data_IF_242863100427
#
_entry.id   IF_242863100427
#
_cell.length_a   1.000
_cell.length_b   1.000
_cell.length_c   1.000
_cell.angle_alpha   90.00
_cell.angle_beta   90.00
_cell.angle_gamma   90.00
#
_symmetry.space_group_name_H-M   'P 1'
#
loop_
_entity.id
_entity.type
_entity.pdbx_description
1 polymer ?
#
# COMPACT_ATOMS: atom_id res chain seq x y z
N UNK A 1 -0.42 39.68 18.79
CA UNK A 1 -0.68 38.45 19.90
C UNK A 1 -1.97 37.71 19.37
N UNK A 2 -2.98 38.40 19.81
CA UNK A 2 -4.08 37.65 19.36
C UNK A 2 -4.52 37.65 17.88
N UNK A 3 -3.70 38.46 16.83
CA UNK A 3 -4.11 37.60 15.43
C UNK A 3 -3.40 36.44 15.22
N UNK A 4 -2.64 36.06 15.83
CA UNK A 4 -2.17 34.82 15.48
C UNK A 4 -2.85 33.98 15.61
N UNK A 5 -2.95 33.96 17.02
CA UNK A 5 -4.06 32.80 17.16
C UNK A 5 -5.24 32.54 16.21
N UNK A 6 -5.92 33.61 15.96
CA UNK A 6 -7.36 33.38 15.28
C UNK A 6 -6.63 32.56 13.78
N UNK A 7 -5.52 33.54 13.32
CA UNK A 7 -4.98 32.65 12.44
C UNK A 7 -4.97 31.63 11.99
N UNK A 8 -4.26 31.01 13.67
CA UNK A 8 -4.17 29.46 13.15
C UNK A 8 -5.48 28.50 13.76
N UNK A 9 -6.15 29.06 13.90
CA UNK A 9 -7.78 28.26 14.10
C UNK A 9 -8.27 28.19 12.68
N UNK A 10 -8.30 29.23 11.98
CA UNK A 10 -8.74 29.14 10.92
C UNK A 10 -8.08 28.50 9.27
N UNK A 11 -6.83 28.32 9.71
CA UNK A 11 -6.22 27.21 9.31
C UNK A 11 -6.25 26.47 9.27
N UNK A 12 -6.36 25.46 11.09
CA UNK A 12 -6.92 24.39 11.38
C UNK A 12 -8.08 24.02 10.76
N UNK A 13 -8.69 24.83 10.80
CA UNK A 13 -10.21 23.95 10.68
C UNK A 13 -10.60 23.95 8.84
N UNK A 14 -9.54 25.09 8.10
CA UNK A 14 -9.62 25.23 6.62
C UNK A 14 -9.02 23.57 6.38
N UNK A 15 -7.76 23.22 6.58
CA UNK A 15 -7.26 21.68 6.69
C UNK A 15 -8.42 20.86 6.72
N UNK A 16 -8.64 20.90 8.07
CA UNK A 16 -9.53 19.66 8.49
C UNK A 16 -10.58 19.49 7.29
N UNK A 17 -11.53 20.70 7.12
CA UNK A 17 -12.44 20.16 5.79
C UNK A 17 -11.98 19.54 4.61
N UNK A 18 -10.54 20.52 4.30
CA UNK A 18 -10.00 19.90 2.82
C UNK A 18 -9.30 18.85 3.26
N UNK A 19 -9.80 17.64 4.32
CA UNK A 19 -8.72 16.26 4.17
C UNK A 19 -9.70 15.41 4.34
N UNK A 20 -10.69 15.16 4.21
CA UNK A 20 -11.90 14.52 4.02
C UNK A 20 -11.89 13.45 2.47
N UNK A 21 -11.37 13.95 1.62
CA UNK A 21 -11.91 13.73 0.65
C UNK A 21 -10.93 13.83 -0.05
N UNK A 22 -10.21 12.89 -1.09
CA UNK A 22 -9.43 12.53 -2.07
C UNK A 22 -7.65 12.22 -1.29
N UNK A 23 -8.12 11.65 0.10
CA UNK A 23 -6.72 11.65 0.70
C UNK A 23 -6.47 10.11 0.25
N UNK A 24 -5.52 9.78 0.03
CA UNK A 24 -4.66 8.68 -0.47
C UNK A 24 -3.90 8.16 0.30
N UNK A 25 -3.38 7.44 1.17
CA UNK A 25 -2.36 7.16 2.49
C UNK A 25 -1.44 5.70 1.34
N UNK A 26 -0.05 5.97 1.94
CA UNK A 26 1.27 4.81 1.47
C UNK A 26 0.93 3.76 2.76
N UNK A 27 0.47 2.98 2.33
CA UNK A 27 0.59 1.18 3.68
C UNK A 27 2.16 0.60 3.00
N UNK A 28 2.75 -0.02 4.45
CA UNK A 28 3.57 -0.11 4.01
C UNK A 28 3.63 -1.61 4.39
N UNK A 29 4.37 -2.30 3.60
CA UNK A 29 4.44 -4.22 3.51
C UNK A 29 6.00 -4.59 4.00
N UNK A 30 6.38 -4.88 4.83
CA UNK A 30 7.75 -5.60 5.23
C UNK A 30 8.17 -6.67 5.05
N UNK A 31 9.22 -7.69 4.06
CA UNK A 31 9.80 -8.85 3.82
C UNK A 31 11.07 -8.41 4.53
N UNK A 32 10.07 -9.71 5.68
CA UNK A 32 11.34 -10.02 6.65
C UNK A 32 11.41 -11.49 6.53
N UNK A 33 12.45 -12.00 6.93
CA UNK A 33 12.74 -13.47 6.91
C UNK A 33 11.85 -14.34 5.91
N UNK A 34 11.69 -13.68 4.51
CA UNK A 34 11.27 -14.26 3.26
C UNK A 34 9.87 -14.27 3.28
N UNK A 35 9.00 -13.74 4.56
CA UNK A 35 7.28 -13.23 4.58
C UNK A 35 7.47 -11.85 4.43
N UNK A 36 5.62 -11.83 3.94
CA UNK A 36 5.44 -10.15 3.72
C UNK A 36 4.38 -10.04 4.97
N UNK A 37 4.56 -8.79 5.42
CA UNK A 37 4.51 -8.51 7.04
C UNK A 37 3.38 -6.94 6.47
N UNK A 38 2.76 -7.07 6.56
CA UNK A 38 1.18 -7.79 6.90
C UNK A 38 1.16 -8.90 5.84
N UNK A 39 0.82 -9.88 6.35
CA UNK A 39 0.40 -10.90 5.10
C UNK A 39 -1.13 -10.36 4.12
N UNK A 40 -1.72 -9.85 5.07
CA UNK A 40 -3.16 -9.33 4.50
C UNK A 40 -3.35 -7.65 4.68
N UNK A 41 -3.62 -6.76 3.61
CA UNK A 41 -3.73 -5.64 4.12
C UNK A 41 -4.55 -4.87 3.51
N UNK A 42 -5.32 -4.09 4.01
CA UNK A 42 -6.90 -3.22 3.56
C UNK A 42 -6.57 -1.96 3.27
N UNK A 43 -7.17 -1.69 1.95
CA UNK A 43 -6.49 -0.33 1.70
C UNK A 43 -7.67 0.44 1.05
N UNK A 44 -7.50 1.86 0.90
CA UNK A 44 -8.72 2.13 -0.34
C UNK A 44 -8.16 2.48 -1.75
N UNK A 45 -9.19 2.31 -2.52
CA UNK A 45 -9.60 2.16 -3.81
C UNK A 45 -8.33 4.17 -3.97
N UNK A 46 -7.44 4.06 -4.71
CA UNK A 46 -6.11 5.22 -4.86
C UNK A 46 -5.21 5.14 -4.04
N UNK A 47 -5.23 4.03 -2.64
CA UNK A 47 -4.01 4.19 -2.36
C UNK A 47 -2.56 3.45 -2.38
N UNK A 48 -1.46 3.76 -2.28
CA UNK A 48 -0.62 3.21 -2.51
C UNK A 48 0.26 2.19 -1.51
N UNK A 49 1.10 1.06 -2.06
CA UNK A 49 1.66 0.34 -1.16
C UNK A 49 3.08 0.10 -1.38
N UNK A 50 3.83 0.14 -0.03
CA UNK A 50 5.42 0.21 -0.58
C UNK A 50 5.87 -1.07 0.12
N UNK A 51 6.08 -1.86 -0.90
CA UNK A 51 7.06 -3.40 -0.05
C UNK A 51 8.31 -2.62 0.16
N UNK A 52 8.84 -2.91 1.45
CA UNK A 52 10.30 -2.60 2.03
C UNK A 52 11.17 -3.79 2.57
N UNK A 53 12.22 -3.77 1.35
CA UNK A 53 12.53 -5.60 1.61
C UNK A 53 13.68 -4.77 2.91
N UNK A 54 13.90 -5.57 4.28
CA UNK A 54 14.69 -5.36 4.79
C UNK A 54 15.95 -6.47 5.31
N UNK A 55 16.14 -6.89 4.07
CA UNK A 55 17.34 -8.20 4.06
C UNK A 55 17.61 -8.23 3.05
N UNK A 56 18.68 -8.77 2.70
CA UNK A 56 19.35 -8.68 2.21
C UNK A 56 19.31 -9.78 0.45
N UNK A 57 18.69 -10.53 1.34
CA UNK A 57 18.10 -11.77 -0.11
C UNK A 57 17.06 -10.78 -1.07
N UNK A 58 17.17 -10.91 -2.30
CA UNK A 58 16.17 -10.56 -2.97
C UNK A 58 14.86 -11.28 -3.42
N UNK A 59 14.19 -10.55 -3.58
CA UNK A 59 12.72 -11.18 -3.29
C UNK A 59 11.79 -10.66 -5.01
N UNK A 60 10.61 -11.21 -5.15
CA UNK A 60 9.87 -10.57 -6.16
C UNK A 60 8.54 -10.04 -5.76
N UNK A 61 8.04 -9.23 -5.92
CA UNK A 61 6.52 -8.56 -5.66
C UNK A 61 5.59 -9.03 -6.87
N UNK A 62 4.69 -10.42 -7.48
CA UNK A 62 4.59 -10.29 -8.00
C UNK A 62 2.75 -11.01 -8.02
N UNK A 63 2.06 -10.11 -9.11
CA UNK A 63 0.70 -9.94 -8.76
C UNK A 63 0.21 -11.60 -9.11
N UNK A 64 -0.99 -12.18 -8.73
CA UNK A 64 -1.62 -13.42 -9.35
C UNK A 64 -1.56 -14.41 -8.20
N UNK A 65 -2.20 -15.45 -8.18
CA UNK A 65 -2.17 -16.35 -7.53
C UNK A 65 -1.00 -17.41 -7.65
N UNK A 66 -0.10 -17.59 -6.85
CA UNK A 66 1.41 -18.62 -7.07
C UNK A 66 0.75 -20.07 -7.65
N UNK A 67 1.25 -20.29 -8.70
CA UNK A 67 2.64 -20.07 -9.44
C UNK A 67 1.64 -19.33 -10.52
N UNK A 68 1.07 -18.70 -11.04
CA UNK A 68 0.62 -17.84 -12.22
C UNK A 68 0.10 -16.40 -12.23
N UNK A 69 1.50 -15.58 -12.27
CA UNK A 69 1.37 -14.03 -12.36
C UNK A 69 0.36 -13.64 -13.68
N UNK A 70 -0.37 -12.17 -12.85
CA UNK A 70 -1.76 -12.13 -13.47
C UNK A 70 -1.46 -10.57 -13.89
N UNK A 71 0.10 -10.45 -14.26
CA UNK A 71 0.05 -8.87 -15.26
C UNK A 71 -0.54 -7.55 -14.28
N UNK A 72 -0.98 -7.48 -13.30
CA UNK A 72 -1.17 -6.56 -12.46
C UNK A 72 -0.49 -5.93 -11.97
N UNK A 73 0.72 -5.87 -11.25
CA UNK A 73 1.80 -5.04 -10.91
C UNK A 73 2.76 -6.68 -11.12
N UNK A 74 4.06 -5.95 -10.79
CA UNK A 74 5.57 -6.78 -11.10
C UNK A 74 6.63 -6.49 -10.57
N UNK A 75 7.45 -6.45 -9.91
CA UNK A 75 8.74 -6.21 -9.79
C UNK A 75 9.79 -7.47 -9.60
N UNK A 76 10.95 -7.49 -10.26
CA UNK A 76 11.58 -8.42 -10.20
C UNK A 76 12.47 -9.15 -9.39
N UNK A 77 13.18 -7.86 -8.59
CA UNK A 77 14.06 -8.07 -7.94
C UNK A 77 13.91 -6.33 -6.53
N UNK A 78 13.38 -7.20 -5.56
CA UNK A 78 12.99 -5.78 -5.04
C UNK A 78 14.56 -6.04 -3.54
N UNK A 79 15.14 -4.66 -4.17
CA UNK A 79 16.57 -5.04 -3.43
C UNK A 79 16.16 -4.17 -2.12
N UNK A 80 15.95 -2.61 -2.39
CA UNK A 80 15.17 -1.91 -1.21
C UNK A 80 13.50 -1.61 -0.86
N UNK A 81 13.33 -1.41 -2.07
CA UNK A 81 11.58 -1.30 -2.16
C UNK A 81 10.90 -1.19 -3.26
N UNK A 82 9.29 -1.27 -3.62
CA UNK A 82 8.59 -1.33 -4.56
C UNK A 82 7.57 -0.56 -4.20
N UNK A 83 6.83 0.32 -5.23
CA UNK A 83 5.46 0.81 -4.66
C UNK A 83 4.27 0.81 -5.82
N UNK A 84 3.26 0.81 -5.21
CA UNK A 84 2.17 0.41 -6.44
C UNK A 84 0.79 0.95 -6.12
N UNK A 85 0.31 1.93 -6.65
CA UNK A 85 -0.79 2.33 -6.60
C UNK A 85 -2.15 1.67 -7.09
N UNK A 86 -2.76 1.27 -6.72
CA UNK A 86 -4.20 0.87 -7.21
C UNK A 86 -5.73 1.48 -6.64
N UNK A 87 -5.98 1.61 -8.11
CA UNK A 87 -7.42 2.40 -8.52
C UNK A 87 -8.27 1.29 -8.44
N UNK A 88 -8.56 0.41 -8.37
CA UNK A 88 -9.59 -0.46 -8.85
C UNK A 88 -9.93 -0.94 -7.81
N UNK A 89 -11.61 -0.93 -6.97
CA UNK A 89 -11.37 -2.09 -6.26
C UNK A 89 -11.29 -4.09 -6.43
N UNK A 90 -11.20 -4.47 -5.16
CA UNK A 90 -11.27 -6.15 -6.19
C UNK A 90 -10.24 -6.58 -4.60
N UNK A 91 -9.77 -7.73 -4.68
CA UNK A 91 -8.67 -8.70 -3.98
C UNK A 91 -7.24 -8.85 -4.93
N UNK A 92 -6.35 -8.27 -4.27
CA UNK A 92 -5.08 -8.74 -5.47
C UNK A 92 -4.42 -9.78 -4.52
N UNK A 93 -3.97 -10.83 -4.85
CA UNK A 93 -3.37 -12.07 -4.51
C UNK A 93 -1.76 -11.17 -5.21
N UNK A 94 -0.80 -11.76 -4.27
CA UNK A 94 0.56 -11.51 -4.54
C UNK A 94 1.75 -12.58 -4.31
N UNK A 95 2.88 -12.68 -4.83
CA UNK A 95 3.62 -13.53 -3.92
C UNK A 95 4.79 -13.19 -4.99
N UNK A 96 6.11 -14.14 -3.71
CA UNK A 96 7.93 -13.74 -4.34
C UNK A 96 8.20 -15.21 -4.99
N UNK A 97 7.96 -14.80 -6.60
CA UNK A 97 8.10 -16.08 -7.30
C UNK A 97 9.46 -17.17 -6.72
N UNK A 98 10.36 -16.54 -6.20
CA UNK A 98 11.30 -17.10 -5.76
C UNK A 98 10.97 -18.04 -4.49
N UNK A 99 10.14 -17.86 -3.62
CA UNK A 99 9.61 -18.84 -2.43
C UNK A 99 7.76 -18.74 -2.87
N UNK A 100 7.59 -19.51 -3.93
CA UNK A 100 6.40 -19.68 -4.37
C UNK A 100 4.67 -20.16 -3.15
N UNK A 101 5.75 -21.35 -2.54
CA UNK A 101 5.28 -22.09 -1.77
C UNK A 101 4.76 -21.44 -0.20
N UNK A 102 5.61 -20.15 0.04
CA UNK A 102 5.32 -19.89 1.49
C UNK A 102 5.35 -18.70 1.74
N UNK A 103 5.70 -17.83 0.27
CA UNK A 103 5.79 -16.22 0.53
C UNK A 103 4.63 -15.71 -0.19
N UNK A 104 3.53 -15.62 0.46
CA UNK A 104 1.88 -14.63 -0.58
C UNK A 104 1.38 -13.90 0.21
N UNK A 105 0.76 -13.16 -0.16
CA UNK A 105 -0.05 -12.01 0.40
C UNK A 105 -1.10 -11.47 -0.20
N UNK A 106 -1.90 -10.52 0.38
CA UNK A 106 -3.42 -10.25 -0.52
C UNK A 106 -3.66 -8.85 -0.03
N UNK A 107 -3.51 -7.92 -1.01
CA UNK A 107 -4.01 -6.49 -0.64
C UNK A 107 -5.27 -7.00 -0.99
N UNK A 108 -6.56 -6.25 -0.18
CA UNK A 108 -8.21 -5.78 -0.36
C UNK A 108 -8.24 -4.33 -0.48
N UNK A 109 -8.95 -4.21 -1.65
CA UNK A 109 -8.54 -2.75 -2.32
C UNK A 109 -10.55 -2.13 -2.48
N UNK A 110 -10.49 -1.91 -1.00
CA UNK A 110 -11.89 -1.48 -0.68
C UNK A 110 -12.36 0.54 -1.46
N UNK A 111 -13.72 0.48 -1.85
CA UNK A 111 -13.77 1.94 -1.89
C UNK A 111 -13.15 3.52 -1.08
N UNK A 112 -13.49 3.98 -1.52
CA UNK A 112 -12.74 5.29 -1.36
C UNK A 112 -13.70 5.67 -0.16
N UNK A 113 -13.38 6.51 1.04
CA UNK A 113 -14.21 6.45 2.32
C UNK A 113 -14.90 7.60 2.32
N UNK A 114 -14.63 8.45 1.09
CA UNK A 114 -15.62 9.09 1.26
C UNK A 114 -17.00 8.57 0.68
N UNK A 115 -16.97 7.34 -0.09
CA UNK A 115 -18.11 7.24 -0.39
C UNK A 115 -19.32 6.33 0.07
N UNK A 116 -18.74 6.39 1.25
CA UNK A 116 -19.72 5.88 2.32
C UNK A 116 -20.64 6.97 3.21
#
# INVERSE_FOLDING_TARGET
MIRNVLFLTGILLFLFLGSQEGWSETVEVKIIKSTFIPTVIKIKKGDTIRWVNTEELLHTVTSGKAPDPDKKFHAAYVKKEFEVTLDKEGFYDYFCELHQAVMRGVVIVRPAASGD
#
